data_IF_439731341554
#
_entry.id   IF_439731341554
#
_cell.length_a   1.000
_cell.length_b   1.000
_cell.length_c   1.000
_cell.angle_alpha   90.00
_cell.angle_beta   90.00
_cell.angle_gamma   90.00
#
_symmetry.space_group_name_H-M   'P 1'
#
loop_
_entity.id
_entity.type
_entity.pdbx_description
1 polymer ?
#
# COMPACT_ATOMS: atom_id res chain seq x y z
N UNK A 1 6.87 11.35 14.81
CA UNK A 1 6.04 9.72 14.22
C UNK A 1 6.68 9.19 13.30
N UNK A 2 7.21 7.90 13.35
CA UNK A 2 8.25 7.76 12.32
C UNK A 2 7.10 6.91 11.74
N UNK A 3 7.12 7.52 9.95
CA UNK A 3 6.47 6.77 8.93
C UNK A 3 7.78 5.59 8.23
N UNK A 4 7.05 4.35 8.64
CA UNK A 4 7.80 3.49 7.87
C UNK A 4 8.06 3.66 6.63
N UNK A 5 9.15 3.33 6.43
CA UNK A 5 9.54 4.50 4.93
C UNK A 5 9.56 3.78 3.56
N UNK A 6 8.90 2.01 4.18
CA UNK A 6 8.07 1.38 2.70
C UNK A 6 6.49 1.25 3.02
N UNK A 7 5.81 2.25 3.18
CA UNK A 7 4.40 1.84 3.95
C UNK A 7 3.22 2.27 2.76
N UNK A 8 2.37 1.61 2.71
CA UNK A 8 1.18 1.73 1.65
C UNK A 8 0.08 2.84 2.64
N UNK A 9 -0.49 3.75 2.76
CA UNK A 9 -1.43 4.61 2.95
C UNK A 9 -2.69 4.36 2.04
N UNK A 10 -3.59 3.58 3.00
CA UNK A 10 -4.78 2.74 2.60
C UNK A 10 -6.01 3.86 3.43
N UNK A 11 -6.69 4.41 2.27
CA UNK A 11 -8.49 5.26 2.89
C UNK A 11 -9.66 4.18 2.40
N UNK A 12 -10.28 3.69 3.28
CA UNK A 12 -11.32 2.99 2.95
C UNK A 12 -12.94 4.43 2.70
N UNK A 13 -13.21 4.76 1.75
CA UNK A 13 -14.32 5.36 1.84
C UNK A 13 -15.71 4.79 1.13
N UNK A 14 -16.70 4.74 1.62
CA UNK A 14 -18.06 4.50 1.20
C UNK A 14 -17.56 3.07 1.21
N UNK A 15 -17.16 2.08 1.97
CA UNK A 15 -16.96 0.74 1.39
C UNK A 15 -15.88 0.19 0.39
N UNK A 16 -15.77 1.29 -0.05
CA UNK A 16 -14.89 1.42 -1.86
C UNK A 16 -12.90 1.76 -0.64
N UNK A 17 -11.80 1.07 -0.93
CA UNK A 17 -10.63 0.74 -0.74
C UNK A 17 -9.86 1.96 -1.74
N UNK A 18 -9.01 2.58 -1.16
CA UNK A 18 -8.06 3.87 -2.14
C UNK A 18 -7.06 3.72 -1.42
N UNK A 19 -5.86 3.01 -2.36
CA UNK A 19 -4.68 3.87 -2.35
C UNK A 19 -4.14 5.42 -2.13
N UNK A 20 -4.37 5.96 -1.18
CA UNK A 20 -3.56 7.90 -1.28
C UNK A 20 -2.10 7.89 -1.65
N UNK A 21 -1.22 7.06 -0.92
CA UNK A 21 0.17 7.39 -1.20
C UNK A 21 0.79 5.70 -0.50
N UNK A 22 2.22 6.28 -1.85
CA UNK A 22 2.69 4.69 -1.99
C UNK A 22 3.92 5.25 -1.58
N UNK A 23 4.73 4.92 -0.43
CA UNK A 23 6.27 5.33 -0.35
C UNK A 23 7.28 4.32 -0.38
N UNK A 24 8.07 4.51 -0.65
CA UNK A 24 9.16 3.69 -1.47
C UNK A 24 10.63 4.15 0.07
N UNK A 25 11.31 3.07 0.34
CA UNK A 25 12.07 3.56 0.71
C UNK A 25 13.40 2.81 -0.26
N UNK A 26 14.33 4.00 -0.38
CA UNK A 26 15.27 3.76 -1.40
C UNK A 26 16.42 2.50 -1.39
N UNK A 27 16.19 1.98 -0.16
CA UNK A 27 17.05 0.25 -0.07
C UNK A 27 15.97 -0.53 -0.40
N UNK A 28 14.77 -0.44 -0.27
CA UNK A 28 13.67 -1.59 -0.49
C UNK A 28 13.78 -1.91 -1.78
N UNK A 29 13.96 -3.34 -2.31
CA UNK A 29 13.81 -3.78 -4.00
C UNK A 29 12.00 -3.72 -4.58
N UNK A 30 10.84 -3.65 -3.51
CA UNK A 30 9.85 -4.13 -3.61
C UNK A 30 9.78 -2.66 -4.64
N UNK A 31 8.41 -3.25 -5.83
CA UNK A 31 8.20 -2.35 -7.16
C UNK A 31 7.08 -1.54 -6.69
N UNK A 32 6.58 -1.20 -7.14
CA UNK A 32 5.40 -0.47 -7.44
C UNK A 32 4.54 -1.23 -7.68
N UNK A 33 4.32 -2.65 -8.50
CA UNK A 33 3.56 -3.19 -8.95
C UNK A 33 3.59 -4.13 -7.73
N UNK A 34 4.55 -4.87 -7.05
CA UNK A 34 4.79 -5.91 -5.68
C UNK A 34 3.36 -4.95 -4.70
N UNK A 35 3.85 -4.02 -4.52
CA UNK A 35 2.70 -3.18 -3.65
C UNK A 35 1.18 -2.85 -3.71
N UNK A 36 1.26 -2.85 -5.18
CA UNK A 36 -0.21 -2.91 -5.06
C UNK A 36 -1.31 -4.15 -5.58
N UNK A 37 -0.35 -5.40 -6.08
CA UNK A 37 -0.69 -6.71 -5.80
C UNK A 37 -1.19 -7.07 -4.24
N UNK A 38 -0.09 -6.59 -3.38
CA UNK A 38 -0.65 -6.42 -2.41
C UNK A 38 -1.76 -6.30 -1.83
N UNK A 39 -1.73 -5.13 -2.05
CA UNK A 39 -3.03 -4.48 -1.78
C UNK A 39 -4.26 -5.21 -2.29
N UNK A 40 -4.04 -5.51 -3.55
CA UNK A 40 -5.45 -6.37 -4.38
C UNK A 40 -5.86 -7.86 -3.50
N UNK A 41 -4.74 -8.27 -3.33
CA UNK A 41 -4.16 -9.55 -2.94
C UNK A 41 -5.25 -9.88 -1.13
N UNK A 42 -5.08 -8.34 -0.26
CA UNK A 42 -5.25 -8.12 1.20
C UNK A 42 -7.14 -7.77 0.83
N UNK A 43 -7.44 -7.71 -0.11
CA UNK A 43 -8.78 -6.62 -0.36
C UNK A 43 -9.78 -8.24 -1.06
N UNK A 44 -8.93 -9.00 -2.00
CA UNK A 44 -9.95 -10.14 -2.32
C UNK A 44 -10.03 -11.48 -0.88
N UNK A 45 -8.73 -11.10 0.04
CA UNK A 45 -9.38 -12.48 0.77
C UNK A 45 -9.46 -11.59 1.90
N UNK A 46 -10.39 -10.96 1.64
CA UNK A 46 -11.94 -10.54 3.30
C UNK A 46 -13.14 -11.04 2.21
#
# INVERSE_FOLDING_TARGET
MSSKPNNIMINKIRGKTFVTRIYFDQKSKATFQDKLLKVIHSERKK
#
